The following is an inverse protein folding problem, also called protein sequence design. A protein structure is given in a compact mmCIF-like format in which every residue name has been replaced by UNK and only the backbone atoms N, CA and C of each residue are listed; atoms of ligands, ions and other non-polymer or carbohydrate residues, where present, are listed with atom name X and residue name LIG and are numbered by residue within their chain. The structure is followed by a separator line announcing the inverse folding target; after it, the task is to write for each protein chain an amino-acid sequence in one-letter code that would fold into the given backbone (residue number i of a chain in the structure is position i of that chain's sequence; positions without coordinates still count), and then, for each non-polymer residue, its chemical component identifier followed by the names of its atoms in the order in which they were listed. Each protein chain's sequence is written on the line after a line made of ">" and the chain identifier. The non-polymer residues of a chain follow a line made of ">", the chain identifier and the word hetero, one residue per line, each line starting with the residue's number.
data_IF_876446569038
#
_entry.id   IF_876446569038
#
_cell.length_a   1.000
_cell.length_b   1.000
_cell.length_c   1.000
_cell.angle_alpha   90.00
_cell.angle_beta   90.00
_cell.angle_gamma   90.00
#
_symmetry.space_group_name_H-M   'P 1'
#
loop_
_entity.id
_entity.type
_entity.pdbx_description
1 polymer ?
#
# COMPACT_ATOMS: atom_id res chain seq x y z
N UNK A 1 4.48 7.07 18.37
CA UNK A 1 3.44 6.85 16.69
C UNK A 1 2.82 5.51 16.92
N UNK A 2 1.69 5.81 15.85
CA UNK A 2 0.93 4.15 15.51
C UNK A 2 1.84 3.54 14.51
N UNK A 3 2.59 2.42 15.02
CA UNK A 3 3.30 2.43 14.13
C UNK A 3 2.25 1.01 13.15
N UNK A 4 1.24 0.70 13.76
CA UNK A 4 0.30 -0.47 12.53
C UNK A 4 -0.64 0.45 11.94
N UNK A 5 -0.41 1.35 12.01
CA UNK A 5 -1.32 2.55 10.88
C UNK A 5 -0.39 3.08 9.95
N UNK A 6 1.27 3.18 10.34
CA UNK A 6 1.72 3.90 9.06
C UNK A 6 2.29 2.73 8.32
N UNK A 7 2.46 1.52 8.57
CA UNK A 7 3.01 0.43 8.01
C UNK A 7 1.58 -0.09 7.11
N UNK A 8 0.42 0.29 7.23
CA UNK A 8 -0.63 -0.18 6.67
C UNK A 8 -0.75 0.81 5.49
N UNK A 9 -0.60 2.25 5.84
CA UNK A 9 -0.63 3.38 5.09
C UNK A 9 0.36 3.14 3.96
N UNK A 10 1.55 2.84 4.20
CA UNK A 10 2.70 2.69 3.46
C UNK A 10 2.72 1.01 2.43
N UNK A 11 2.04 0.28 2.58
CA UNK A 11 1.80 -0.81 1.94
C UNK A 11 0.40 -0.84 1.01
N UNK A 12 -0.53 0.06 1.55
CA UNK A 12 -1.49 0.75 0.32
C UNK A 12 -0.82 1.60 -0.44
N UNK A 13 0.16 2.63 -0.18
CA UNK A 13 0.77 2.99 -1.47
C UNK A 13 1.29 2.33 -2.46
N UNK A 14 2.94 1.66 -1.77
CA UNK A 14 3.50 0.48 -2.45
C UNK A 14 2.31 -0.02 -3.27
N UNK A 15 1.31 -0.85 -3.10
CA UNK A 15 0.26 -1.25 -3.92
C UNK A 15 -0.15 -0.27 -4.98
N UNK A 16 -0.42 1.02 -4.87
CA UNK A 16 -1.08 1.80 -5.51
C UNK A 16 0.00 2.73 -6.76
N UNK A 17 1.09 2.84 -6.60
CA UNK A 17 1.89 3.17 -7.38
C UNK A 17 2.77 2.00 -8.07
N UNK A 18 2.88 0.90 -8.10
CA UNK A 18 3.52 -0.29 -7.94
C UNK A 18 5.39 -0.01 -7.93
N UNK A 19 5.20 0.55 -6.96
CA UNK A 19 6.65 0.73 -6.32
C UNK A 19 6.95 -0.50 -5.52
N UNK A 20 8.60 -0.71 -5.92
CA UNK A 20 8.88 -2.60 -5.27
C UNK A 20 9.39 -1.98 -4.23
N UNK A 21 8.86 -3.43 -2.89
CA UNK A 21 9.44 -3.01 -1.74
C UNK A 21 10.93 -3.05 -1.77
N UNK A 22 11.88 -3.15 -2.63
CA UNK A 22 12.99 -3.30 -3.13
C UNK A 22 13.59 -1.91 -2.97
N UNK A 23 13.10 -1.23 -3.73
CA UNK A 23 13.45 0.39 -4.23
C UNK A 23 12.94 1.24 -3.37
N UNK A 24 11.72 0.98 -2.31
CA UNK A 24 11.38 2.06 -1.18
C UNK A 24 12.35 1.35 -0.19
N UNK A 25 12.90 0.22 0.26
CA UNK A 25 13.93 -0.47 1.16
C UNK A 25 15.25 0.45 0.70
N UNK A 26 15.82 0.94 -0.28
CA UNK A 26 17.02 0.85 -0.78
C UNK A 26 17.82 2.51 -0.91
N UNK A 27 16.40 3.03 -1.47
CA UNK A 27 15.67 4.58 -1.49
C UNK A 27 15.88 5.74 -0.70
N UNK A 28 14.82 5.29 -0.07
CA UNK A 28 13.77 5.91 0.97
C UNK A 28 14.25 5.40 2.63
N UNK A 29 14.33 4.24 2.72
CA UNK A 29 14.18 3.38 4.16
C UNK A 29 16.00 3.56 4.36
N UNK A 30 16.67 3.39 3.77
CA UNK A 30 18.55 3.05 3.63
C UNK A 30 18.46 1.67 4.21
N UNK A 31 17.71 0.55 3.99
CA UNK A 31 17.82 -0.67 4.85
C UNK A 31 17.79 -1.84 3.78
N UNK A 32 17.93 -2.90 3.88
CA UNK A 32 17.68 -3.84 3.28
C UNK A 32 16.23 -4.28 3.09
N UNK A 33 15.73 -4.56 2.17
CA UNK A 33 14.17 -5.30 1.36
C UNK A 33 13.71 -6.50 2.59
N UNK A 34 14.37 -6.95 3.19
CA UNK A 34 13.66 -8.09 4.10
C UNK A 34 13.34 -7.44 5.39
N UNK A 35 14.36 -6.78 5.63
CA UNK A 35 13.90 -5.74 7.43
C UNK A 35 12.91 -4.67 6.97
N UNK A 36 12.82 -4.28 5.90
CA UNK A 36 11.39 -3.46 5.49
C UNK A 36 10.15 -4.46 5.65
N UNK A 37 9.96 -5.68 4.75
CA UNK A 37 9.00 -6.44 4.70
C UNK A 37 8.27 -6.75 5.89
N UNK A 38 10.08 -7.34 7.23
CA UNK A 38 9.45 -7.82 8.17
C UNK A 38 8.69 -6.70 9.05
N UNK A 39 9.01 -5.21 9.13
CA UNK A 39 8.36 -4.04 10.04
C UNK A 39 6.97 -4.01 9.46
N UNK A 40 6.99 -4.03 7.91
CA UNK A 40 5.53 -3.47 7.37
C UNK A 40 4.36 -4.48 7.54
N UNK A 41 5.00 -6.47 8.22
CA UNK A 41 4.37 -7.20 8.33
C UNK A 41 3.94 -7.52 9.68
N UNK A 42 5.06 -7.08 10.27
CA UNK A 42 5.20 -7.35 11.99
C UNK A 42 5.31 -6.10 12.60
N UNK A 43 4.63 -5.27 13.00
CA UNK A 43 5.18 -3.92 12.90
C UNK A 43 5.18 -3.99 15.06
N UNK A 44 6.17 -3.82 15.10
CA UNK A 44 6.50 -3.78 16.66
C UNK A 44 5.74 -2.50 17.34
N UNK A 45 5.73 -2.14 18.98
CA UNK A 45 4.89 -1.19 19.58
C UNK A 45 6.51 0.11 19.20
N UNK A 46 5.84 1.30 19.66
CA UNK A 46 6.34 2.07 19.03
C UNK A 46 7.80 2.66 20.17
N UNK A 47 7.34 2.16 21.36
CA UNK A 47 8.08 1.79 22.73
C UNK A 47 9.49 0.83 22.43
N UNK A 48 9.38 -0.25 21.72
CA UNK A 48 10.51 -1.43 21.59
C UNK A 48 11.24 -1.47 19.94
N UNK A 49 11.03 -0.13 19.82
CA UNK A 49 11.58 0.00 18.03
C UNK A 49 13.23 1.18 18.42
N UNK A 50 13.74 0.28 17.10
CA UNK A 50 14.63 1.62 16.80
C UNK A 50 14.46 2.18 15.57
N UNK A 51 13.76 3.17 16.25
CA UNK A 51 12.55 4.12 15.81
C UNK A 51 12.86 4.85 14.00
N UNK A 52 14.21 4.69 13.53
CA UNK A 52 15.02 5.38 11.81
C UNK A 52 13.63 4.73 11.26
N UNK A 53 13.64 4.00 11.39
CA UNK A 53 12.82 3.11 9.73
C UNK A 53 11.42 3.66 9.81
N UNK A 54 10.68 3.78 11.07
CA UNK A 54 9.29 4.14 11.62
C UNK A 54 9.37 5.66 11.18
N UNK A 55 10.33 6.16 11.63
CA UNK A 55 10.38 7.74 11.05
C UNK A 55 10.32 8.05 10.11
N UNK A 56 11.07 7.75 8.72
CA UNK A 56 11.19 7.55 7.55
C UNK A 56 9.80 7.30 6.67
N UNK A 57 9.71 6.10 7.24
CA UNK A 57 8.00 5.35 7.09
C UNK A 57 6.88 6.33 7.28
N UNK A 58 6.68 7.32 8.20
CA UNK A 58 6.18 8.31 9.04
C UNK A 58 5.87 9.44 8.05
N UNK A 59 7.18 9.79 7.94
CA UNK A 59 8.15 11.50 6.73
C UNK A 59 7.50 11.18 5.15
N UNK A 60 7.89 10.03 4.62
CA UNK A 60 7.51 9.87 3.38
C UNK A 60 5.68 9.60 3.56
N UNK A 61 4.89 9.09 4.31
CA UNK A 61 3.22 9.39 3.95
C UNK A 61 2.87 10.89 4.52
N UNK A 62 3.68 11.86 5.20
CA UNK A 62 3.52 13.47 5.20
C UNK A 62 4.30 13.98 4.23
N UNK A 63 4.82 13.89 3.16
CA UNK A 63 4.78 14.27 1.57
C UNK A 63 3.86 14.47 0.93
N UNK A 64 3.58 15.54 0.43
CA UNK A 64 2.76 15.67 -0.36
C UNK A 64 2.99 14.90 -1.83
N UNK A 65 2.28 14.48 -2.69
CA UNK A 65 2.21 13.51 -3.71
C UNK A 65 3.15 14.10 -4.63
N UNK A 66 3.58 15.29 -4.92
CA UNK A 66 4.41 16.34 -5.95
C UNK A 66 5.61 16.06 -4.81
N UNK A 67 6.03 16.41 -3.41
CA UNK A 67 7.33 15.87 -3.23
C UNK A 67 8.02 14.58 -3.65
N UNK A 68 6.60 13.47 -3.33
CA UNK A 68 7.06 12.13 -3.63
C UNK A 68 7.36 11.61 -5.04
N UNK A 69 7.03 12.44 -5.83
CA UNK A 69 7.08 12.16 -7.44
C UNK A 69 8.11 13.03 -7.20
N UNK A 70 8.57 13.92 -7.08
CA UNK A 70 10.14 14.81 -7.40
C UNK A 70 11.57 13.42 -6.67
N UNK A 71 11.06 12.94 -5.68
CA UNK A 71 12.09 12.23 -5.32
C UNK A 71 12.11 10.88 -6.09
N UNK A 72 10.54 10.06 -6.45
CA UNK A 72 10.58 9.27 -7.63
C UNK A 72 11.78 9.27 -8.70
N UNK A 73 11.45 10.90 -9.42
CA UNK A 73 12.37 11.27 -10.55
C UNK A 73 13.60 11.34 -10.44
N UNK A 74 14.23 11.51 -9.62
CA UNK A 74 15.43 11.71 -8.70
C UNK A 74 15.93 10.61 -8.89
N UNK A 75 15.49 9.30 -8.59
CA UNK A 75 15.92 7.57 -8.51
C UNK A 75 15.92 7.07 -9.42
N UNK A 76 15.31 7.60 -10.88
CA UNK A 76 14.91 7.10 -11.74
C UNK A 76 13.83 6.22 -12.15
N UNK A 77 12.94 6.30 -10.74
CA UNK A 77 12.10 5.54 -11.14
C UNK A 77 10.31 5.67 -11.74
N UNK A 78 9.68 4.39 -12.64
CA UNK A 78 9.00 4.69 -13.26
C UNK A 78 8.07 5.34 -12.53
N UNK A 79 7.10 6.11 -12.23
CA UNK A 79 5.93 6.48 -11.84
C UNK A 79 4.77 6.32 -12.38
N UNK A 80 4.09 5.15 -11.48
CA UNK A 80 3.20 4.77 -12.22
C UNK A 80 1.98 5.73 -11.22
N UNK A 81 0.76 6.94 -11.61
CA UNK A 81 0.17 7.26 -11.33
C UNK A 81 -0.53 6.52 -9.94
N UNK A 82 -0.70 7.65 -8.33
CA UNK A 82 -1.46 7.52 -7.73
C UNK A 82 -3.08 7.28 -7.58
N UNK A 83 -3.06 6.36 -8.67
CA UNK A 83 -4.52 6.12 -9.15
C UNK A 83 -5.58 5.80 -7.55
N UNK A 84 -6.28 7.30 -7.62
CA UNK A 84 -7.35 7.04 -6.55
C UNK A 84 -8.26 6.09 -6.85
N UNK A 85 -8.43 4.55 -6.11
CA UNK A 85 -9.03 3.33 -6.50
C UNK A 85 -10.25 3.87 -6.63
N UNK A 86 -10.61 3.76 -8.21
CA UNK A 86 -12.38 4.09 -8.45
C UNK A 86 -12.88 2.78 -7.98
N UNK A 87 -13.55 2.59 -7.45
CA UNK A 87 -14.25 1.28 -6.78
C UNK A 87 -15.08 0.65 -7.97
N UNK A 88 -14.33 0.39 -9.49
CA UNK A 88 -14.91 -0.34 -10.66
C UNK A 88 -15.09 -1.47 -10.37
N UNK A 89 -13.76 -1.96 -9.86
CA UNK A 89 -13.90 -3.67 -9.95
C UNK A 89 -14.31 -3.69 -8.44
N UNK A 90 -14.26 -3.09 -7.38
CA UNK A 90 -15.57 -3.80 -6.31
C UNK A 90 -17.08 -3.68 -6.76
N UNK A 91 -17.88 -2.76 -7.88
CA UNK A 91 -18.83 -2.52 -8.47
C UNK A 91 -18.87 -4.12 -9.51
N UNK A 92 -17.86 -4.10 -9.97
CA UNK A 92 -17.89 -5.18 -11.12
C UNK A 92 -17.94 -6.54 -10.14
N UNK A 93 -17.53 -7.02 -8.92
CA UNK A 93 -17.64 -8.04 -8.42
C UNK A 93 -18.82 -8.32 -7.81
N UNK A 94 -19.42 -7.24 -7.35
CA UNK A 94 -20.72 -7.07 -6.44
C UNK A 94 -21.87 -7.40 -7.71
N UNK A 95 -21.82 -6.87 -9.17
CA UNK A 95 -22.99 -7.30 -10.35
C UNK A 95 -22.95 -8.66 -10.33
N UNK A 96 -21.54 -9.41 -10.09
CA UNK A 96 -21.71 -10.37 -10.58
C UNK A 96 -21.87 -11.36 -9.67
N UNK A 97 -21.73 -11.23 -8.33
CA UNK A 97 -22.31 -11.83 -6.95
C UNK A 97 -24.16 -11.85 -7.10
N UNK A 98 -24.98 -10.75 -7.34
CA UNK A 98 -25.95 -10.29 -7.62
C UNK A 98 -26.77 -11.09 -8.71
N UNK A 99 -25.61 -11.83 -10.17
CA UNK A 99 -26.41 -12.25 -11.07
C UNK A 99 -26.45 -13.88 -10.52
N UNK A 100 -25.21 -14.22 -10.24
CA UNK A 100 -25.39 -15.66 -9.30
C UNK A 100 -26.49 -15.78 -8.82
N UNK A 101 -26.44 -15.20 -7.66
CA UNK A 101 -28.05 -15.25 -7.01
C UNK A 101 -29.17 -15.54 -7.16
N UNK A 102 -29.04 -14.43 -8.73
CA UNK A 102 -30.79 -14.47 -9.25
C UNK A 102 -30.55 -15.97 -10.00
N UNK A 103 -29.22 -16.38 -10.79
CA UNK A 103 -29.58 -17.59 -10.81
C UNK A 103 -29.87 -19.01 -10.36
N UNK A 104 -29.17 -19.11 -8.83
CA UNK A 104 -29.79 -20.21 -7.83
C UNK A 104 -30.79 -20.09 -7.43
N UNK A 105 -31.74 -18.77 -7.58
CA UNK A 105 -33.13 -18.59 -6.98
C UNK A 105 -33.68 -18.94 -8.02
N UNK A 106 -34.06 -19.00 -9.68
CA UNK A 106 -34.22 -19.54 -10.44
C UNK A 106 -34.47 -20.91 -10.52
N UNK A 107 -33.29 -21.87 -10.21
CA UNK A 107 -32.80 -22.56 -10.19
C UNK A 107 -33.90 -23.53 -9.09
N UNK A 108 -33.89 -23.07 -8.21
CA UNK A 108 -34.58 -23.84 -6.64
C UNK A 108 -36.27 -23.56 -7.26
N UNK A 109 -36.40 -22.92 -8.07
CA UNK A 109 -38.26 -23.19 -8.22
C UNK A 109 -39.04 -23.80 -9.13
N UNK A 110 -38.21 -25.11 -9.11
CA UNK A 110 -38.42 -25.92 -10.57
C UNK A 110 -38.61 -27.43 -9.93
#
# INVERSE_FOLDING_TARGET
>A
MNTKKVTSEIKKWLARTRTTCKWFSTNIVGRAKRMLVINLNYPKEWKELTKEVYVKLYNWMRMSVEERQDVMRFYWAEYVEEQESKNEVSKSLDNILKELRRQFSKCNKQ
#
